data_IF_201726707615
#
_entry.id   IF_201726707615
#
_cell.length_a   1.000
_cell.length_b   1.000
_cell.length_c   1.000
_cell.angle_alpha   90.00
_cell.angle_beta   90.00
_cell.angle_gamma   90.00
#
_symmetry.space_group_name_H-M   'P 1'
#
loop_
_entity.id
_entity.type
_entity.pdbx_description
1 polymer ?
#
# COMPACT_ATOMS: atom_id res chain seq x y z
N UNK A 1 16.29 -13.61 -87.62
CA UNK A 1 15.54 -12.79 -87.99
C UNK A 1 14.65 -12.71 -86.47
N UNK A 2 14.54 -11.78 -86.20
CA UNK A 2 13.31 -10.87 -85.36
C UNK A 2 13.93 -11.04 -83.81
N UNK A 3 13.86 -10.26 -83.09
CA UNK A 3 13.33 -8.69 -82.48
C UNK A 3 13.12 -9.49 -80.87
N UNK A 4 13.23 -8.35 -79.81
CA UNK A 4 13.62 -8.60 -78.59
C UNK A 4 12.58 -8.39 -77.31
N UNK A 5 13.50 -9.26 -76.41
CA UNK A 5 12.09 -9.60 -75.08
C UNK A 5 12.87 -8.45 -74.09
N UNK A 6 11.54 -7.53 -73.70
CA UNK A 6 11.35 -6.02 -72.81
C UNK A 6 12.59 -7.05 -71.18
N UNK A 7 13.10 -6.22 -71.01
CA UNK A 7 13.54 -5.94 -69.59
C UNK A 7 12.70 -5.67 -68.47
N UNK A 8 12.18 -6.21 -67.53
CA UNK A 8 11.64 -6.24 -66.12
C UNK A 8 12.48 -4.73 -65.34
N UNK A 9 11.99 -3.87 -65.15
CA UNK A 9 12.44 -2.48 -64.55
C UNK A 9 11.66 -2.39 -63.18
N UNK A 10 12.33 -3.19 -61.88
CA UNK A 10 11.03 -3.56 -60.79
C UNK A 10 11.62 -2.05 -60.08
N UNK A 11 10.25 -1.57 -59.78
CA UNK A 11 10.30 -0.50 -59.04
C UNK A 11 10.19 -0.62 -57.67
N UNK A 12 11.20 0.19 -56.63
CA UNK A 12 10.65 0.09 -55.25
C UNK A 12 9.48 -0.07 -54.70
N UNK A 13 9.12 -0.24 -54.17
CA UNK A 13 7.73 -0.24 -53.48
C UNK A 13 7.64 0.93 -51.89
N UNK A 14 7.87 2.29 -52.28
CA UNK A 14 7.73 2.83 -50.61
C UNK A 14 6.43 2.92 -50.05
N UNK A 15 6.82 1.97 -49.30
CA UNK A 15 6.42 2.16 -48.09
C UNK A 15 6.19 3.37 -47.29
N UNK A 16 4.52 3.88 -47.63
CA UNK A 16 4.07 4.91 -46.63
C UNK A 16 4.10 4.69 -45.34
N UNK A 17 4.73 4.43 -44.78
CA UNK A 17 4.54 4.77 -42.87
C UNK A 17 3.31 5.02 -42.41
N UNK A 18 1.68 4.96 -42.35
CA UNK A 18 1.06 5.52 -42.18
C UNK A 18 1.72 5.94 -40.49
N UNK A 19 1.52 7.45 -40.56
CA UNK A 19 1.83 7.93 -38.98
C UNK A 19 0.88 7.67 -38.18
N UNK A 20 0.79 5.97 -37.58
CA UNK A 20 -0.27 6.28 -36.43
C UNK A 20 -0.70 7.48 -35.11
N UNK A 21 -1.99 8.03 -35.53
CA UNK A 21 -2.98 8.67 -35.08
C UNK A 21 -2.45 7.82 -33.64
N UNK A 22 -2.08 8.92 -32.51
CA UNK A 22 -1.72 8.48 -31.02
C UNK A 22 -3.53 8.28 -30.69
N UNK A 23 -3.77 7.43 -29.73
CA UNK A 23 -4.93 7.14 -29.72
C UNK A 23 -5.17 8.76 -29.10
N UNK A 24 -6.50 9.21 -29.18
CA UNK A 24 -7.17 10.90 -29.26
C UNK A 24 -7.38 10.37 -27.20
N UNK A 25 -6.60 10.82 -26.04
CA UNK A 25 -6.77 11.12 -24.99
C UNK A 25 -8.19 11.20 -24.68
N UNK A 26 -8.41 10.04 -23.40
CA UNK A 26 -10.10 10.54 -23.41
C UNK A 26 -10.18 11.03 -21.70
N UNK A 27 -10.73 11.56 -21.48
CA UNK A 27 -11.38 12.41 -20.35
C UNK A 27 -12.14 11.77 -19.51
N UNK A 28 -11.79 11.57 -18.38
CA UNK A 28 -12.59 11.11 -17.40
C UNK A 28 -13.32 11.93 -16.37
N UNK A 29 -14.28 10.84 -15.96
CA UNK A 29 -14.80 11.68 -14.56
C UNK A 29 -14.13 11.46 -13.48
N UNK A 30 -14.37 12.37 -12.37
CA UNK A 30 -13.48 12.30 -11.15
C UNK A 30 -13.72 10.80 -10.99
N UNK A 31 -14.93 10.59 -10.21
CA UNK A 31 -15.48 9.42 -9.80
C UNK A 31 -14.99 7.94 -10.35
N UNK A 32 -14.63 8.46 -11.77
CA UNK A 32 -13.95 7.16 -12.50
C UNK A 32 -12.89 7.08 -12.15
N UNK A 33 -11.98 8.33 -12.03
CA UNK A 33 -10.72 7.94 -11.87
C UNK A 33 -10.28 8.05 -10.66
N UNK A 34 -10.79 8.20 -9.52
CA UNK A 34 -10.73 7.72 -8.26
C UNK A 34 -10.87 6.67 -7.88
N UNK A 35 -11.96 5.68 -8.56
CA UNK A 35 -12.37 4.14 -8.31
C UNK A 35 -11.52 3.80 -8.74
N UNK A 36 -10.61 4.14 -10.18
CA UNK A 36 -9.59 3.21 -10.59
C UNK A 36 -8.05 3.36 -9.63
N UNK A 37 -8.14 4.70 -9.10
CA UNK A 37 -6.78 4.82 -8.12
C UNK A 37 -7.00 3.91 -7.22
N UNK A 38 -8.38 3.58 -6.95
CA UNK A 38 -8.59 2.56 -5.21
C UNK A 38 -8.09 1.69 -5.75
N UNK A 39 -8.29 0.71 -6.73
CA UNK A 39 -8.30 -0.15 -7.78
C UNK A 39 -7.11 -0.81 -7.52
N UNK A 40 -5.74 0.42 -8.35
CA UNK A 40 -4.37 0.50 -7.68
C UNK A 40 -4.11 -0.07 -6.61
N UNK A 41 -4.53 0.79 -6.04
CA UNK A 41 -4.57 0.55 -4.22
C UNK A 41 -5.67 0.67 -3.55
N UNK A 42 -6.00 -0.40 -2.89
CA UNK A 42 -7.44 0.06 -1.75
C UNK A 42 -7.01 0.59 -0.75
N UNK A 43 -7.61 1.47 -0.34
CA UNK A 43 -7.80 2.71 0.98
C UNK A 43 -7.54 1.56 1.99
N UNK A 44 -8.45 0.67 2.32
CA UNK A 44 -8.20 -0.27 3.40
C UNK A 44 -6.90 -0.31 3.67
N UNK A 45 -5.82 -0.47 3.10
CA UNK A 45 -4.14 -1.23 3.23
C UNK A 45 -3.67 -0.02 4.02
N UNK A 46 -4.32 1.61 4.18
CA UNK A 46 -3.87 2.36 4.50
C UNK A 46 -3.60 2.02 6.15
N UNK A 47 -2.65 2.53 6.75
CA UNK A 47 -2.92 2.70 8.13
C UNK A 47 -4.17 3.03 9.07
N UNK A 48 -4.33 2.99 10.24
CA UNK A 48 -5.63 3.72 10.52
C UNK A 48 -5.93 5.09 11.07
N UNK A 49 -4.66 5.28 11.52
CA UNK A 49 -4.23 6.86 11.46
C UNK A 49 -4.11 8.05 10.45
N UNK A 50 -3.79 7.40 9.43
CA UNK A 50 -3.71 8.08 8.20
C UNK A 50 -4.90 8.73 7.75
N UNK A 51 -4.26 9.72 6.97
CA UNK A 51 -5.92 10.23 6.05
C UNK A 51 -5.91 10.51 4.69
N UNK A 52 -6.36 9.48 3.95
CA UNK A 52 -5.86 9.16 2.51
C UNK A 52 -7.28 9.07 1.75
N UNK A 53 -7.19 9.25 0.15
CA UNK A 53 -8.49 8.90 -0.41
C UNK A 53 -8.45 10.66 -1.53
N UNK A 54 -9.77 11.18 -1.48
CA UNK A 54 -9.92 12.27 -1.70
C UNK A 54 -10.44 13.46 -0.74
N UNK A 55 -9.31 14.28 -0.75
CA UNK A 55 -9.30 15.14 0.53
C UNK A 55 -10.11 16.64 -0.08
N UNK A 56 -9.73 16.89 -1.59
CA UNK A 56 -10.36 18.27 -1.85
C UNK A 56 -11.60 17.77 -3.28
N UNK A 57 -12.62 18.02 -3.01
CA UNK A 57 -13.47 17.46 -4.19
C UNK A 57 -14.20 18.99 -4.93
N UNK A 58 -13.76 19.47 -6.39
CA UNK A 58 -14.18 19.94 -6.76
C UNK A 58 -16.00 19.80 -7.09
N UNK A 59 -16.80 20.94 -7.24
CA UNK A 59 -18.16 20.80 -7.21
C UNK A 59 -18.50 20.19 -8.56
N UNK A 60 -19.43 18.39 -8.77
CA UNK A 60 -19.96 17.90 -9.90
C UNK A 60 -20.60 18.72 -10.93
N UNK A 61 -20.05 18.45 -12.32
CA UNK A 61 -19.67 17.84 -13.12
C UNK A 61 -17.92 17.78 -13.14
N UNK A 62 -17.20 16.84 -12.74
CA UNK A 62 -15.84 17.18 -12.66
C UNK A 62 -14.38 16.40 -13.52
N UNK A 63 -14.20 17.02 -14.68
CA UNK A 63 -13.61 15.85 -15.92
C UNK A 63 -12.00 16.04 -15.99
N UNK A 64 -11.25 14.88 -15.49
CA UNK A 64 -10.10 15.07 -15.56
C UNK A 64 -9.46 14.52 -17.36
N UNK A 65 -8.60 15.38 -17.09
CA UNK A 65 -7.69 15.30 -18.89
C UNK A 65 -6.22 15.11 -18.13
N UNK A 66 -5.76 15.76 -16.83
CA UNK A 66 -4.60 15.94 -16.59
C UNK A 66 -4.19 15.59 -14.68
N UNK A 67 -3.73 14.43 -14.18
CA UNK A 67 -3.33 14.10 -13.02
C UNK A 67 -1.70 14.35 -12.91
N UNK A 68 -1.75 15.26 -11.93
CA UNK A 68 -0.77 15.74 -11.39
C UNK A 68 0.30 15.22 -10.18
N UNK A 69 0.95 14.50 -10.10
CA UNK A 69 1.85 13.78 -9.39
C UNK A 69 2.99 14.90 -8.23
N UNK A 70 2.91 14.76 -6.93
CA UNK A 70 4.03 15.06 -6.70
C UNK A 70 3.88 14.27 -4.89
N UNK A 71 4.94 14.86 -4.00
CA UNK A 71 5.72 13.60 -3.00
C UNK A 71 4.60 15.01 -1.81
N UNK A 72 5.20 16.05 -2.27
CA UNK A 72 4.73 17.17 -1.07
C UNK A 72 4.20 18.18 -2.10
N UNK A 73 3.27 18.46 -1.73
CA UNK A 73 1.71 19.64 -2.23
C UNK A 73 2.56 21.29 -1.54
N UNK A 74 3.50 21.06 -1.94
CA UNK A 74 3.71 23.12 -1.51
C UNK A 74 3.13 24.31 -2.07
N UNK A 75 3.27 25.25 -1.83
CA UNK A 75 2.92 26.34 -2.48
C UNK A 75 3.55 26.38 -3.61
N UNK A 76 4.47 26.81 -3.93
CA UNK A 76 5.07 26.55 -5.38
C UNK A 76 4.97 25.38 -6.13
N UNK A 77 4.61 23.99 -5.62
CA UNK A 77 3.91 23.10 -6.42
C UNK A 77 3.03 23.27 -7.11
N UNK A 78 1.96 23.74 -5.97
CA UNK A 78 0.69 24.45 -6.55
C UNK A 78 0.31 24.71 -7.39
N UNK A 79 1.14 25.91 -7.78
CA UNK A 79 1.41 26.77 -8.91
C UNK A 79 2.03 26.20 -10.00
N UNK A 80 2.66 25.30 -10.08
CA UNK A 80 3.30 24.02 -11.08
C UNK A 80 1.93 24.13 -11.45
N UNK A 81 1.18 22.87 -10.99
CA UNK A 81 0.00 22.14 -11.00
C UNK A 81 -1.05 23.13 -11.94
N UNK A 82 -1.41 24.62 -11.27
CA UNK A 82 -1.91 25.12 -12.03
C UNK A 82 -1.72 26.04 -13.05
N UNK A 83 -0.13 26.00 -13.61
CA UNK A 83 0.06 26.66 -14.81
C UNK A 83 0.52 25.54 -15.57
N UNK A 84 0.13 24.13 -15.57
CA UNK A 84 0.09 23.05 -16.06
C UNK A 84 -1.39 22.34 -16.11
N UNK A 85 -2.19 23.20 -15.51
CA UNK A 85 -3.58 22.80 -15.49
C UNK A 85 -4.28 21.35 -15.49
N UNK A 86 -3.56 21.35 -14.12
CA UNK A 86 -3.66 20.00 -13.54
C UNK A 86 -5.49 19.86 -13.26
N UNK A 87 -6.38 18.81 -12.99
CA UNK A 87 -7.50 18.43 -13.09
C UNK A 87 -7.50 18.12 -11.65
N UNK A 88 -6.90 17.05 -11.24
CA UNK A 88 -6.33 16.15 -10.47
C UNK A 88 -5.42 16.23 -9.83
N UNK A 89 -4.52 16.50 -8.64
CA UNK A 89 -3.80 16.42 -8.09
C UNK A 89 -3.61 14.76 -7.37
N UNK A 90 -2.65 14.41 -7.37
CA UNK A 90 -2.27 13.08 -6.53
C UNK A 90 -0.69 13.90 -5.57
N UNK A 91 -1.08 13.71 -4.37
CA UNK A 91 -0.24 14.22 -3.51
C UNK A 91 -0.01 12.67 -2.96
N UNK A 92 1.75 12.78 -2.78
CA UNK A 92 1.77 11.37 -1.94
C UNK A 92 1.59 11.52 -0.40
N UNK A 93 2.21 12.82 0.46
CA UNK A 93 1.66 13.00 1.36
C UNK A 93 0.21 14.08 1.61
N UNK A 94 -0.23 13.80 2.70
CA UNK A 94 -1.89 14.55 2.55
C UNK A 94 -1.98 15.55 2.97
N UNK A 95 -1.98 16.97 2.13
CA UNK A 95 -1.58 18.22 2.32
C UNK A 95 -2.80 18.68 3.79
N UNK A 96 -3.69 17.81 3.97
CA UNK A 96 -5.05 17.73 5.09
C UNK A 96 -4.49 16.60 5.43
N UNK A 97 -3.83 16.67 6.49
CA UNK A 97 -3.45 15.34 7.47
C UNK A 97 -4.20 15.35 9.11
N UNK A 98 -4.53 16.93 9.52
CA UNK A 98 -5.38 17.43 10.12
C UNK A 98 -6.51 17.62 10.29
N UNK A 99 -7.47 17.63 10.56
CA UNK A 99 -8.91 18.34 10.43
C UNK A 99 -9.05 19.77 10.12
N UNK A 100 -9.18 20.58 9.24
CA UNK A 100 -9.14 21.61 9.17
C UNK A 100 -10.78 22.58 9.92
N UNK A 101 -10.49 22.95 10.67
CA UNK A 101 -11.70 23.86 11.37
C UNK A 101 -12.38 24.92 10.51
N UNK A 102 -11.60 25.28 9.75
CA UNK A 102 -11.85 26.64 9.09
C UNK A 102 -10.96 26.65 7.71
N UNK A 103 -11.49 27.23 6.68
CA UNK A 103 -10.34 27.06 5.51
C UNK A 103 -10.60 28.71 5.02
N UNK A 104 -9.21 29.47 4.94
CA UNK A 104 -9.09 30.83 5.10
C UNK A 104 -7.62 31.05 4.62
N UNK A 105 -7.71 32.26 4.17
CA UNK A 105 -6.06 32.52 3.49
C UNK A 105 -5.23 32.72 4.47
N UNK A 106 -5.29 32.14 5.69
CA UNK A 106 -4.03 32.43 6.88
C UNK A 106 -3.12 31.37 6.69
N UNK A 107 -3.11 29.71 6.94
CA UNK A 107 -2.50 29.06 6.59
C UNK A 107 -1.83 28.72 5.48
N UNK A 108 -0.75 28.17 4.99
CA UNK A 108 -0.35 27.45 3.98
C UNK A 108 -1.04 26.41 3.24
N UNK A 109 -1.36 25.52 4.19
CA UNK A 109 -2.51 24.46 4.05
C UNK A 109 -3.58 24.91 3.62
N UNK A 110 -4.14 25.91 4.36
CA UNK A 110 -5.79 25.90 3.67
C UNK A 110 -5.77 27.15 2.17
N UNK A 111 -4.38 28.15 2.37
CA UNK A 111 -3.99 28.38 0.92
C UNK A 111 -4.26 27.54 -0.22
N UNK A 112 -3.67 26.37 -0.07
CA UNK A 112 -3.38 25.27 -0.84
C UNK A 112 -4.90 24.85 -0.82
N UNK A 113 -5.92 24.44 -0.17
CA UNK A 113 -7.32 24.13 0.29
C UNK A 113 -7.92 24.99 -1.01
N UNK A 114 -7.87 26.91 -0.80
CA UNK A 114 -8.34 27.73 -1.61
C UNK A 114 -8.22 27.75 -2.75
N UNK A 115 -6.52 27.27 -2.91
CA UNK A 115 -6.11 27.75 -4.62
C UNK A 115 -6.78 26.57 -5.31
N UNK A 116 -6.98 25.15 -4.91
CA UNK A 116 -7.42 24.28 -5.29
C UNK A 116 -8.83 24.21 -5.59
N UNK A 117 -9.69 24.60 -5.05
CA UNK A 117 -11.13 25.06 -5.41
C UNK A 117 -11.13 26.46 -6.21
N UNK A 118 -10.75 27.27 -6.29
CA UNK A 118 -10.71 28.50 -7.12
C UNK A 118 -10.53 27.94 -8.67
N UNK A 119 -9.42 26.80 -8.58
CA UNK A 119 -8.91 26.60 -9.84
C UNK A 119 -9.97 24.99 -10.01
N UNK A 120 -10.83 24.68 -9.38
CA UNK A 120 -11.44 23.33 -9.57
C UNK A 120 -10.35 21.95 -9.55
N UNK A 121 -9.58 22.23 -8.93
CA UNK A 121 -8.33 20.75 -8.65
C UNK A 121 -9.14 20.42 -8.02
N UNK A 122 -9.15 19.27 -8.10
CA UNK A 122 -9.16 17.93 -6.78
C UNK A 122 -7.51 17.57 -5.95
N UNK A 123 -7.80 17.73 -5.01
CA UNK A 123 -6.77 16.62 -4.35
C UNK A 123 -7.19 15.40 -3.89
N UNK A 124 -6.28 14.58 -4.20
CA UNK A 124 -5.94 13.12 -3.38
C UNK A 124 -4.65 12.61 -3.33
N UNK A 125 -5.02 12.13 -2.34
CA UNK A 125 -3.39 11.48 -1.26
C UNK A 125 -3.21 9.80 -1.01
N UNK A 126 -2.56 8.96 -1.70
CA UNK A 126 -2.65 7.74 -1.55
C UNK A 126 -1.93 7.30 -0.23
N UNK A 127 -0.71 8.25 0.15
CA UNK A 127 0.23 7.62 1.83
C UNK A 127 0.47 6.16 1.61
N UNK A 128 0.09 6.21 3.29
CA UNK A 128 0.19 4.85 3.60
C UNK A 128 -0.33 3.10 2.49
N UNK A 129 -1.31 3.72 1.98
CA UNK A 129 -1.59 2.90 0.85
C UNK A 129 -0.40 2.35 -0.20
N UNK A 130 0.03 3.30 -0.69
CA UNK A 130 1.17 2.79 -1.67
C UNK A 130 2.25 2.46 -0.97
N UNK A 131 2.25 2.64 0.08
CA UNK A 131 3.64 2.18 0.71
C UNK A 131 3.17 0.45 1.28
N UNK A 132 2.01 -0.05 1.00
CA UNK A 132 1.62 -0.90 1.66
C UNK A 132 1.97 -1.94 0.45
N UNK A 133 1.29 -1.76 -0.82
CA UNK A 133 1.01 -2.55 -1.97
C UNK A 133 2.50 -2.95 -2.74
N UNK A 134 2.36 -4.27 -3.45
CA UNK A 134 3.19 -5.07 -3.82
C UNK A 134 4.31 -4.37 -4.87
N UNK A 135 3.48 -3.16 -5.54
CA UNK A 135 4.02 -2.38 -6.58
C UNK A 135 4.20 -0.98 -5.83
N UNK A 136 4.53 -0.87 -4.72
CA UNK A 136 4.36 0.50 -3.42
C UNK A 136 5.81 0.72 -3.67
N UNK A 137 5.90 1.77 -2.95
CA UNK A 137 7.32 2.84 -2.40
C UNK A 137 8.22 1.93 -2.17
N UNK A 138 7.64 1.05 -0.70
CA UNK A 138 8.94 0.19 -0.09
C UNK A 138 9.25 -0.96 -1.38
N UNK A 139 8.99 -1.24 -2.24
CA UNK A 139 9.20 -1.94 -3.15
C UNK A 139 10.09 -1.15 -4.21
N UNK A 140 9.49 0.04 -4.47
CA UNK A 140 10.76 0.78 -5.58
C UNK A 140 12.18 0.54 -4.69
N UNK A 141 12.02 1.15 -3.58
CA UNK A 141 12.96 1.46 -2.91
C UNK A 141 14.10 -0.33 -2.30
N UNK A 142 13.15 -1.17 -2.37
CA UNK A 142 14.40 -2.58 -2.90
C UNK A 142 15.29 -2.47 -3.64
N UNK A 143 14.92 -1.73 -4.92
CA UNK A 143 16.19 -2.06 -5.84
C UNK A 143 17.31 -1.31 -6.16
N UNK A 144 17.52 -0.51 -4.72
CA UNK A 144 18.51 0.37 -4.35
C UNK A 144 19.73 -0.79 -3.42
N UNK A 145 18.90 -2.18 -2.98
CA UNK A 145 19.73 -3.18 -2.62
C UNK A 145 20.34 -4.17 -3.96
N UNK A 146 19.77 -3.90 -4.54
CA UNK A 146 19.86 -5.23 -6.10
C UNK A 146 19.15 -6.32 -5.96
N UNK A 147 19.56 -7.38 -6.68
CA UNK A 147 19.09 -8.77 -6.77
C UNK A 147 18.38 -9.34 -5.04
N UNK A 148 17.28 -9.58 -4.56
CA UNK A 148 16.75 -9.87 -3.61
C UNK A 148 15.23 -10.52 -3.69
N UNK A 149 15.09 -11.54 -2.40
CA UNK A 149 13.83 -11.92 -2.30
C UNK A 149 13.43 -10.70 -0.83
N UNK A 150 11.80 -10.33 -1.37
CA UNK A 150 11.02 -9.57 -0.36
C UNK A 150 9.92 -9.73 0.50
N UNK A 151 9.76 -9.79 2.17
CA UNK A 151 8.38 -9.54 2.43
C UNK A 151 8.11 -8.29 3.02
N UNK A 152 6.78 -8.27 3.41
CA UNK A 152 6.22 -7.26 4.14
C UNK A 152 6.72 -7.31 6.01
N UNK A 153 7.18 -6.29 6.25
CA UNK A 153 7.42 -6.30 7.80
C UNK A 153 6.35 -6.01 9.04
N UNK A 154 5.02 -5.65 8.45
CA UNK A 154 4.02 -5.70 9.08
C UNK A 154 3.22 -6.11 7.98
N UNK A 155 2.58 -7.55 7.73
CA UNK A 155 1.64 -7.92 6.60
C UNK A 155 0.25 -6.80 7.06
N UNK A 156 -0.16 -7.01 5.75
CA UNK A 156 -1.54 -6.38 5.72
C UNK A 156 -2.27 -7.72 5.82
N UNK A 157 -4.09 -7.48 6.54
CA UNK A 157 -4.66 -8.36 6.44
C UNK A 157 -5.60 -7.96 5.56
N UNK A 158 -6.71 -9.50 4.88
CA UNK A 158 -7.34 -8.95 4.41
C UNK A 158 -8.98 -8.64 5.14
N UNK A 159 -10.00 -7.69 4.48
CA UNK A 159 -10.88 -7.41 5.36
C UNK A 159 -11.53 -7.32 6.28
N UNK A 160 -12.25 -8.86 5.92
CA UNK A 160 -12.50 -9.71 6.72
C UNK A 160 -12.27 -11.38 6.50
N UNK A 161 -12.44 -11.94 7.55
CA UNK A 161 -12.33 -13.19 7.89
C UNK A 161 -13.40 -14.05 6.84
N UNK A 162 -12.23 -15.20 5.96
CA UNK A 162 -13.26 -15.79 4.81
C UNK A 162 -14.63 -16.38 5.17
N UNK A 163 -15.13 -17.08 6.48
CA UNK A 163 -15.94 -17.33 6.92
C UNK A 163 -17.22 -16.70 7.49
N UNK A 164 -16.52 -14.85 7.51
CA UNK A 164 -17.54 -13.96 8.23
C UNK A 164 -17.57 -13.80 9.44
N UNK A 165 -18.04 -13.27 10.36
CA UNK A 165 -17.63 -12.83 11.83
C UNK A 165 -15.93 -12.45 12.19
N UNK A 166 -16.09 -12.96 13.55
CA UNK A 166 -14.86 -12.67 14.25
C UNK A 166 -14.55 -13.97 15.34
N UNK A 167 -15.51 -14.72 15.55
CA UNK A 167 -15.50 -15.81 16.62
C UNK A 167 -15.95 -17.32 15.54
N UNK A 168 -15.61 -18.36 16.09
CA UNK A 168 -15.91 -19.67 15.85
C UNK A 168 -16.28 -20.07 17.07
N UNK A 169 -17.24 -20.72 17.61
CA UNK A 169 -18.22 -21.52 18.39
C UNK A 169 -18.38 -22.89 18.05
N UNK A 170 -17.74 -24.03 18.70
CA UNK A 170 -17.80 -25.11 18.70
C UNK A 170 -18.51 -26.03 19.61
N UNK A 171 -19.72 -26.93 19.39
CA UNK A 171 -19.76 -27.73 20.67
C UNK A 171 -20.47 -29.01 19.93
N UNK A 172 -20.73 -30.14 21.10
CA UNK A 172 -21.40 -31.38 20.69
C UNK A 172 -22.57 -31.23 21.31
N UNK A 173 -23.74 -31.74 20.73
CA UNK A 173 -25.13 -31.82 21.56
C UNK A 173 -25.88 -33.57 20.84
N UNK A 174 -26.69 -33.95 22.35
CA UNK A 174 -27.10 -35.02 21.77
C UNK A 174 -28.35 -34.61 20.51
N UNK A 175 -28.89 -35.46 20.11
CA UNK A 175 -30.29 -35.72 19.08
C UNK A 175 -31.15 -34.76 19.42
N UNK A 176 -31.82 -35.10 21.33
CA UNK A 176 -33.12 -34.48 21.75
C UNK A 176 -32.80 -32.96 21.68
N UNK A 177 -31.36 -32.24 22.20
CA UNK A 177 -31.22 -30.67 22.51
C UNK A 177 -30.63 -30.49 21.31
N UNK A 178 -30.69 -30.72 20.19
CA UNK A 178 -30.00 -30.41 18.93
C UNK A 178 -31.41 -29.26 18.45
N UNK A 179 -31.80 -29.74 18.33
CA UNK A 179 -33.37 -28.96 17.48
C UNK A 179 -33.69 -27.66 18.38
N UNK A 180 -33.91 -27.88 19.68
CA UNK A 180 -33.81 -26.67 20.41
C UNK A 180 -33.12 -25.67 20.64
N UNK A 181 -31.79 -26.14 20.58
CA UNK A 181 -30.56 -25.49 20.64
C UNK A 181 -30.52 -24.48 18.84
N UNK A 182 -30.59 -25.16 17.93
CA UNK A 182 -30.85 -24.69 16.86
C UNK A 182 -31.50 -23.81 16.71
N UNK A 183 -33.12 -23.91 16.79
CA UNK A 183 -33.85 -22.94 16.82
C UNK A 183 -33.66 -21.50 17.32
N UNK A 184 -33.25 -21.51 18.60
CA UNK A 184 -32.52 -20.71 19.47
C UNK A 184 -31.44 -19.49 18.87
N UNK A 185 -30.88 -20.48 18.31
CA UNK A 185 -29.34 -20.02 17.41
C UNK A 185 -29.58 -19.05 16.46
N UNK A 186 -30.64 -19.96 15.54
CA UNK A 186 -31.50 -18.94 14.50
C UNK A 186 -31.96 -17.40 14.33
N UNK A 187 -32.14 -17.36 16.22
CA UNK A 187 -32.85 -15.68 16.29
C UNK A 187 -31.83 -15.11 16.74
N UNK A 188 -30.76 -15.36 16.80
CA UNK A 188 -29.72 -14.71 17.30
C UNK A 188 -28.56 -13.78 15.69
N UNK A 189 -28.78 -12.72 15.93
CA UNK A 189 -28.43 -11.75 14.39
C UNK A 189 -27.09 -11.89 14.40
N UNK A 190 -26.60 -11.55 13.35
CA UNK A 190 -24.78 -11.46 13.45
C UNK A 190 -23.89 -12.88 13.37
N UNK A 191 -24.90 -14.66 13.12
CA UNK A 191 -24.63 -15.25 12.86
C UNK A 191 -24.34 -15.66 11.67
N UNK A 192 -22.89 -15.65 10.83
CA UNK A 192 -22.83 -15.79 9.16
C UNK A 192 -22.45 -17.37 8.81
N UNK A 193 -22.64 -17.99 9.80
CA UNK A 193 -22.14 -19.76 8.95
C UNK A 193 -22.83 -20.52 10.44
N UNK A 194 -23.67 -21.39 10.18
CA UNK A 194 -24.12 -23.14 11.20
C UNK A 194 -24.32 -23.92 10.37
N UNK A 195 -23.06 -24.78 10.87
CA UNK A 195 -23.28 -25.98 10.33
C UNK A 195 -23.02 -27.11 11.22
N UNK A 196 -23.27 -28.34 10.99
CA UNK A 196 -23.74 -29.42 11.73
C UNK A 196 -23.35 -30.82 11.35
N UNK A 197 -22.70 -31.28 11.99
CA UNK A 197 -21.59 -32.83 11.48
C UNK A 197 -21.95 -33.76 12.47
N UNK A 198 -22.56 -35.11 12.03
CA UNK A 198 -22.30 -36.10 12.61
C UNK A 198 -21.00 -36.72 13.20
N UNK A 199 -20.94 -36.84 14.46
CA UNK A 199 -20.00 -36.94 15.66
C UNK A 199 -20.39 -37.99 16.77
N UNK A 200 -19.14 -38.83 16.88
CA UNK A 200 -19.33 -39.95 18.05
C UNK A 200 -17.97 -39.11 18.87
N UNK A 201 -18.92 -39.23 20.52
CA UNK A 201 -17.82 -38.46 21.34
C UNK A 201 -18.11 -39.74 22.78
N UNK A 202 -17.02 -39.98 23.34
CA UNK A 202 -17.42 -41.31 24.23
C UNK A 202 -18.10 -42.20 23.43
N UNK A 203 -17.99 -42.63 22.75
CA UNK A 203 -18.59 -44.11 21.97
C UNK A 203 -19.95 -43.61 21.26
N UNK A 204 -21.25 -42.58 21.87
CA UNK A 204 -22.33 -42.00 21.62
C UNK A 204 -22.36 -41.67 20.53
N UNK A 205 -23.46 -41.40 19.97
CA UNK A 205 -23.64 -40.48 18.70
C UNK A 205 -24.13 -39.13 18.90
N UNK A 206 -23.41 -38.31 18.75
CA UNK A 206 -23.69 -36.70 19.06
C UNK A 206 -23.30 -36.46 17.63
N UNK A 207 -24.20 -34.70 17.64
CA UNK A 207 -24.03 -33.68 16.98
C UNK A 207 -23.05 -32.46 17.10
N UNK A 208 -22.16 -32.80 16.12
CA UNK A 208 -20.83 -31.17 16.31
C UNK A 208 -21.65 -30.26 15.77
N UNK A 209 -22.11 -29.05 16.71
CA UNK A 209 -22.43 -27.69 16.04
C UNK A 209 -21.43 -27.02 15.82
N UNK A 210 -20.90 -26.26 14.31
CA UNK A 210 -20.28 -25.23 14.25
C UNK A 210 -21.32 -24.30 14.08
N UNK A 211 -20.43 -22.95 13.95
CA UNK A 211 -21.12 -21.69 13.77
C UNK A 211 -19.89 -20.40 13.98
N UNK A 212 -19.99 -19.84 13.17
CA UNK A 212 -19.31 -18.43 12.91
C UNK A 212 -20.10 -17.36 13.61
N UNK A 213 -19.88 -16.20 14.21
CA UNK A 213 -20.66 -15.56 14.84
C UNK A 213 -19.65 -13.61 15.07
N UNK A 214 -20.37 -12.70 14.87
CA UNK A 214 -19.95 -11.58 15.86
C UNK A 214 -19.10 -11.22 17.06
N UNK A 215 -18.64 -10.56 17.71
CA UNK A 215 -18.55 -10.69 19.03
C UNK A 215 -19.80 -10.27 20.05
N UNK A 216 -20.62 -9.57 19.83
CA UNK A 216 -21.96 -9.35 19.91
C UNK A 216 -23.12 -10.64 19.97
N UNK A 217 -22.98 -11.06 18.71
CA UNK A 217 -23.26 -12.85 18.36
C UNK A 217 -22.94 -13.48 19.65
N UNK A 218 -21.63 -13.76 19.76
CA UNK A 218 -20.74 -14.63 20.86
C UNK A 218 -21.60 -14.52 22.04
N UNK A 219 -21.51 -13.20 22.77
CA UNK A 219 -22.17 -13.31 24.33
C UNK A 219 -23.84 -13.85 24.33
N UNK A 220 -24.66 -13.64 22.92
CA UNK A 220 -25.93 -14.50 23.45
C UNK A 220 -25.93 -15.50 22.80
N UNK A 221 -24.87 -16.58 22.04
CA UNK A 221 -24.71 -17.88 22.16
C UNK A 221 -24.07 -18.37 23.20
N UNK A 222 -23.29 -17.33 23.93
CA UNK A 222 -22.38 -18.58 25.12
C UNK A 222 -23.71 -17.86 26.33
N UNK A 223 -24.40 -17.19 26.38
CA UNK A 223 -25.05 -16.98 27.28
C UNK A 223 -26.37 -18.05 26.63
N UNK A 224 -27.16 -18.41 26.19
CA UNK A 224 -27.73 -19.44 25.26
C UNK A 224 -27.31 -20.73 25.89
N UNK A 225 -25.47 -21.19 25.64
CA UNK A 225 -25.32 -22.88 25.78
C UNK A 225 -25.03 -23.01 27.34
N UNK A 226 -24.61 -21.89 27.92
CA UNK A 226 -24.68 -22.04 29.51
C UNK A 226 -26.12 -21.74 30.26
N UNK A 227 -27.11 -22.26 29.53
CA UNK A 227 -27.93 -22.85 30.45
C UNK A 227 -28.02 -24.25 30.91
N UNK A 228 -27.14 -24.83 29.68
CA UNK A 228 -27.09 -26.23 29.90
C UNK A 228 -25.75 -26.96 29.73
N UNK A 229 -25.12 -27.07 31.53
CA UNK A 229 -23.76 -27.02 31.77
C UNK A 229 -22.61 -28.23 31.01
N UNK A 230 -23.70 -29.41 30.85
CA UNK A 230 -22.32 -30.30 30.48
C UNK A 230 -22.35 -29.71 28.54
N UNK A 231 -23.45 -28.84 27.72
CA UNK A 231 -22.69 -28.04 26.86
C UNK A 231 -22.06 -26.91 26.76
N UNK A 232 -21.57 -26.27 27.68
CA UNK A 232 -21.53 -25.47 27.92
C UNK A 232 -19.58 -25.66 28.19
N UNK A 233 -19.94 -26.74 29.04
CA UNK A 233 -18.05 -27.20 29.35
C UNK A 233 -17.18 -27.94 28.31
N UNK A 234 -18.49 -28.38 27.16
CA UNK A 234 -18.20 -29.01 26.49
C UNK A 234 -17.83 -28.18 25.00
N UNK A 235 -17.99 -27.00 24.82
CA UNK A 235 -18.07 -25.43 24.53
C UNK A 235 -16.56 -24.87 23.86
N UNK A 236 -15.76 -24.80 22.75
CA UNK A 236 -14.87 -24.30 22.28
C UNK A 236 -15.11 -23.06 21.46
N UNK A 237 -14.50 -21.84 21.77
CA UNK A 237 -14.52 -20.79 21.56
C UNK A 237 -13.23 -20.35 21.04
N UNK A 238 -12.89 -20.36 19.51
CA UNK A 238 -11.59 -19.54 18.52
C UNK A 238 -11.59 -18.12 18.05
N UNK A 239 -11.37 -17.66 18.33
CA UNK A 239 -10.94 -16.26 17.62
C UNK A 239 -10.35 -16.60 16.07
N UNK A 240 -10.87 -15.81 15.25
CA UNK A 240 -10.43 -16.18 14.02
C UNK A 240 -9.78 -15.23 13.53
N UNK A 241 -8.63 -15.80 13.01
CA UNK A 241 -7.44 -14.72 12.53
C UNK A 241 -8.07 -13.89 11.31
N UNK A 242 -7.77 -12.89 10.17
CA UNK A 242 -8.06 -12.31 9.03
C UNK A 242 -6.94 -12.67 8.33
N UNK A 243 -7.03 -13.36 7.42
CA UNK A 243 -5.81 -14.10 6.53
C UNK A 243 -5.13 -12.86 5.64
N UNK A 244 -3.52 -13.18 6.09
CA UNK A 244 -2.52 -12.08 5.59
C UNK A 244 -2.83 -11.99 3.88
N UNK A 245 -2.19 -11.17 3.47
CA UNK A 245 -2.64 -10.45 2.19
C UNK A 245 -1.23 -10.76 1.54
N UNK A 246 -0.90 -11.89 0.79
CA UNK A 246 0.45 -11.86 0.12
C UNK A 246 0.75 -10.48 -0.66
N UNK A 247 2.62 -10.26 -0.15
CA UNK A 247 3.83 -9.07 -0.45
C UNK A 247 2.78 -7.66 0.05
N UNK A 248 1.87 -7.73 0.58
CA UNK A 248 1.26 -6.66 1.16
C UNK A 248 1.22 -6.09 2.38
N UNK A 249 1.85 -4.82 2.93
CA UNK A 249 2.10 -4.63 4.75
C UNK A 249 2.93 -3.38 4.03
N UNK A 250 3.56 -2.54 5.96
CA UNK A 250 4.43 -2.02 6.09
C UNK A 250 5.79 -2.60 5.56
N UNK A 251 6.55 -1.73 5.25
CA UNK A 251 8.19 -2.10 5.38
C UNK A 251 8.50 -3.18 4.63
N UNK A 252 9.63 -3.54 4.28
CA UNK A 252 10.52 -4.87 3.72
C UNK A 252 11.14 -5.31 4.46
N UNK A 253 11.61 -6.49 4.37
CA UNK A 253 12.84 -7.32 4.68
C UNK A 253 13.07 -8.02 3.80
N UNK A 254 14.01 -7.86 2.99
CA UNK A 254 14.87 -7.88 2.13
C UNK A 254 16.37 -8.90 2.43
N UNK A 255 16.61 -10.71 1.77
CA UNK A 255 17.43 -11.51 2.05
C UNK A 255 17.66 -11.33 0.13
N UNK A 256 19.13 -10.60 0.01
CA UNK A 256 19.89 -10.49 -0.88
C UNK A 256 20.70 -12.05 -1.49
N UNK A 257 20.49 -12.32 -2.52
CA UNK A 257 20.91 -13.60 -3.20
C UNK A 257 21.99 -14.06 -2.87
N UNK A 258 23.54 -13.24 -2.39
CA UNK A 258 24.18 -13.34 -1.70
C UNK A 258 24.80 -12.00 -1.52
N UNK A 259 25.67 -12.36 -0.08
CA UNK A 259 26.10 -11.35 0.97
C UNK A 259 27.53 -9.95 -0.24
N UNK A 260 26.74 -8.97 0.08
CA UNK A 260 27.47 -7.75 -0.41
C UNK A 260 27.47 -6.72 0.64
N UNK A 261 29.22 -6.28 0.27
CA UNK A 261 29.48 -5.34 1.37
C UNK A 261 28.56 -4.08 1.44
N UNK A 262 29.03 -3.76 2.94
CA UNK A 262 27.91 -2.38 2.97
C UNK A 262 28.18 -1.43 2.23
N UNK A 263 29.32 -1.03 2.05
CA UNK A 263 30.22 -0.07 0.60
C UNK A 263 29.28 -0.38 -0.38
N UNK A 264 29.39 -1.66 -1.01
CA UNK A 264 29.04 -1.59 -2.34
C UNK A 264 27.20 -1.10 -2.12
N UNK A 265 26.83 -1.74 -0.88
CA UNK A 265 24.93 -1.45 -0.92
C UNK A 265 24.92 0.50 -1.00
N UNK A 266 26.25 0.99 -0.16
CA UNK A 266 26.37 2.66 0.01
C UNK A 266 25.68 2.84 -1.18
N UNK A 267 26.63 2.54 -2.40
CA UNK A 267 26.86 3.07 -3.70
C UNK A 267 25.61 3.00 -4.37
N UNK A 268 25.02 1.19 -4.78
CA UNK A 268 23.82 0.90 -5.03
C UNK A 268 22.51 2.10 -4.26
N UNK A 269 22.53 2.28 -3.47
CA UNK A 269 21.52 3.34 -3.08
C UNK A 269 21.61 4.52 -3.32
N UNK A 270 22.75 5.41 -3.20
CA UNK A 270 23.00 6.97 -3.99
C UNK A 270 22.90 6.51 -5.52
N UNK A 271 23.07 5.48 -6.06
CA UNK A 271 23.09 5.73 -7.54
C UNK A 271 21.45 5.63 -7.61
N UNK A 272 20.59 4.75 -7.10
CA UNK A 272 19.19 4.60 -7.04
C UNK A 272 18.45 5.54 -6.79
N UNK A 273 18.43 6.20 -5.64
CA UNK A 273 17.72 7.51 -4.85
C UNK A 273 18.91 8.95 -5.66
N UNK A 274 19.29 8.81 -6.89
CA UNK A 274 20.08 10.30 -7.21
C UNK A 274 21.20 10.97 -5.69
N UNK A 275 21.20 10.46 -4.90
CA UNK A 275 22.04 11.39 -4.14
C UNK A 275 23.49 11.22 -3.71
N UNK A 276 23.79 12.60 -3.83
CA UNK A 276 25.11 12.66 -3.64
C UNK A 276 25.79 12.04 -2.21
N UNK A 277 25.02 12.05 -1.44
CA UNK A 277 25.37 11.89 0.09
C UNK A 277 24.42 11.11 1.12
N UNK A 278 24.54 10.86 1.69
CA UNK A 278 24.10 9.47 2.73
C UNK A 278 24.29 9.42 4.00
N UNK A 279 23.41 9.46 4.96
CA UNK A 279 24.38 9.64 6.61
C UNK A 279 23.73 7.73 7.18
N UNK A 280 25.02 7.08 7.65
CA UNK A 280 25.43 6.09 7.88
C UNK A 280 25.87 5.86 9.49
N UNK A 281 24.99 5.08 10.04
CA UNK A 281 25.72 4.31 11.30
C UNK A 281 26.00 3.26 10.92
N UNK A 282 26.95 2.70 11.60
CA UNK A 282 28.09 1.47 11.58
C UNK A 282 27.34 0.79 12.34
N UNK A 283 26.90 -0.31 12.07
CA UNK A 283 26.53 -1.38 13.63
C UNK A 283 27.97 -2.14 14.45
N UNK A 284 27.39 -1.90 15.95
CA UNK A 284 28.76 -1.97 16.54
C UNK A 284 29.46 -3.55 16.24
N UNK A 285 30.88 -3.41 15.90
CA UNK A 285 31.45 -4.82 15.15
C UNK A 285 32.14 -4.98 14.38
N UNK A 286 31.30 -3.70 13.19
CA UNK A 286 30.81 -4.00 11.56
C UNK A 286 31.95 -3.20 11.33
N UNK A 287 31.90 -2.78 9.91
CA UNK A 287 32.67 -2.18 9.21
C UNK A 287 32.00 -1.85 7.65
N UNK A 288 32.66 -0.82 7.04
CA UNK A 288 31.74 -0.89 5.70
C UNK A 288 31.94 -1.64 4.92
N UNK A 289 32.86 -2.90 5.19
CA UNK A 289 33.55 -4.14 4.25
C UNK A 289 32.45 -5.22 5.12
N UNK A 290 31.85 -5.09 6.41
CA UNK A 290 30.72 -6.17 6.81
C UNK A 290 30.25 -6.74 5.67
N UNK A 291 29.63 -7.77 5.43
CA UNK A 291 28.52 -8.33 4.39
C UNK A 291 27.23 -8.05 5.02
N UNK A 292 26.42 -7.91 4.46
CA UNK A 292 25.03 -7.44 4.50
C UNK A 292 23.76 -8.83 3.59
N UNK A 293 23.66 -9.22 4.86
CA UNK A 293 22.28 -10.68 3.91
C UNK A 293 21.09 -10.36 4.36
N UNK A 294 20.70 -9.71 5.21
CA UNK A 294 19.03 -9.25 5.55
C UNK A 294 19.27 -7.48 5.59
N UNK A 295 18.05 -7.12 4.85
CA UNK A 295 18.48 -5.33 4.67
C UNK A 295 16.56 -4.98 5.16
N UNK A 296 16.37 -4.76 6.40
CA UNK A 296 15.18 -4.19 6.59
C UNK A 296 14.70 -2.85 6.27
N UNK A 297 13.78 -2.31 5.23
CA UNK A 297 13.47 -1.26 5.08
C UNK A 297 12.39 0.00 4.94
N UNK A 298 12.11 0.65 4.98
CA UNK A 298 11.01 1.52 5.31
C UNK A 298 11.21 2.85 4.72
N UNK A 299 10.10 2.97 3.48
CA UNK A 299 10.18 4.66 2.83
C UNK A 299 10.02 5.20 4.39
N UNK A 300 10.02 6.73 4.08
CA UNK A 300 9.81 7.68 5.23
C UNK A 300 10.24 7.72 6.52
N UNK A 301 9.72 7.58 7.64
CA UNK A 301 10.19 7.78 9.00
C UNK A 301 10.10 6.40 9.48
N UNK A 302 10.59 5.42 8.73
CA UNK A 302 10.74 4.30 9.51
C UNK A 302 10.98 3.45 10.71
N UNK A 303 11.09 4.38 11.45
CA UNK A 303 11.32 3.78 12.91
C UNK A 303 10.59 3.06 14.03
N UNK A 304 9.77 2.76 13.67
CA UNK A 304 8.50 2.05 14.23
C UNK A 304 8.48 0.45 12.83
N UNK A 305 8.53 1.03 12.63
CA UNK A 305 8.21 0.10 11.30
C UNK A 305 9.12 -1.12 11.42
N UNK A 306 10.48 -0.65 11.42
CA UNK A 306 11.91 -1.18 11.53
C UNK A 306 12.05 -1.88 12.69
N UNK A 307 11.61 -1.45 14.02
CA UNK A 307 12.31 -1.85 15.37
C UNK A 307 12.20 -3.17 15.83
N UNK A 308 13.04 -3.96 16.27
CA UNK A 308 13.25 -4.69 16.55
C UNK A 308 13.19 -5.83 15.55
N UNK A 309 12.95 -5.99 14.32
CA UNK A 309 13.66 -6.67 12.59
C UNK A 309 15.02 -7.41 13.09
N UNK A 310 14.80 -8.30 13.05
CA UNK A 310 16.49 -9.20 12.78
C UNK A 310 17.27 -8.83 11.56
N UNK A 311 18.14 -8.14 10.94
CA UNK A 311 18.62 -7.99 9.67
C UNK A 311 20.28 -7.26 10.51
N UNK A 312 20.54 -7.02 9.11
CA UNK A 312 22.12 -6.78 8.96
C UNK A 312 22.19 -5.16 9.04
N UNK A 313 21.24 -4.42 8.09
CA UNK A 313 21.46 -2.97 7.74
C UNK A 313 19.87 -2.66 7.69
N UNK A 314 19.72 -1.40 8.22
CA UNK A 314 18.17 -0.74 8.29
C UNK A 314 18.60 0.27 7.08
N UNK A 315 17.07 0.57 6.27
CA UNK A 315 16.93 1.40 5.56
C UNK A 315 15.72 2.32 5.62
N UNK A 316 16.07 3.51 5.92
CA UNK A 316 15.19 4.62 5.80
C UNK A 316 15.36 5.84 5.44
N UNK A 317 14.23 7.16 5.33
CA UNK A 317 14.54 8.35 5.44
C UNK A 317 15.17 8.66 6.79
N UNK A 318 14.43 8.36 7.88
CA UNK A 318 14.82 9.11 8.73
C UNK A 318 14.26 8.18 9.99
N UNK A 319 15.06 8.17 10.99
CA UNK A 319 15.39 7.56 12.65
C UNK A 319 15.68 8.52 13.67
N UNK A 320 15.33 8.40 14.79
CA UNK A 320 15.26 9.27 15.73
C UNK A 320 17.12 8.86 16.39
N UNK A 321 17.51 9.47 17.53
CA UNK A 321 18.94 9.31 17.58
C UNK A 321 18.96 8.31 18.44
N UNK A 322 18.29 8.08 19.36
CA UNK A 322 17.66 6.81 20.09
C UNK A 322 17.41 5.74 19.34
N UNK A 323 16.46 5.64 18.38
CA UNK A 323 16.59 4.44 17.60
C UNK A 323 18.03 4.05 16.82
N UNK A 324 18.58 5.18 16.35
CA UNK A 324 19.66 4.53 15.91
C UNK A 324 21.08 4.07 16.65
N UNK A 325 20.75 4.54 18.01
CA UNK A 325 22.11 3.97 18.88
C UNK A 325 21.69 2.45 19.07
N UNK A 326 20.30 1.87 19.24
CA UNK A 326 19.77 0.42 19.65
C UNK A 326 20.10 -0.07 18.36
N UNK A 327 19.50 0.53 17.43
CA UNK A 327 20.17 -0.42 16.36
C UNK A 327 21.67 -0.74 16.47
N UNK A 328 22.25 0.29 16.26
CA UNK A 328 23.77 0.54 16.15
C UNK A 328 24.63 -0.49 17.57
N UNK A 329 23.75 -0.47 19.03
CA UNK A 329 24.13 -1.32 19.75
C UNK A 329 23.46 -2.62 19.87
N UNK A 330 22.40 -3.52 18.55
CA UNK A 330 22.37 -4.67 18.17
C UNK A 330 23.39 -4.99 16.88
N UNK A 331 24.17 -4.34 16.82
CA UNK A 331 25.12 -4.86 15.29
C UNK A 331 24.73 -4.43 14.11
N UNK A 332 23.13 -3.66 14.11
CA UNK A 332 22.66 -3.59 13.01
C UNK A 332 23.11 -2.06 12.75
N UNK A 333 23.58 -1.74 10.97
CA UNK A 333 24.04 -0.76 10.34
C UNK A 333 22.46 -0.06 9.80
N UNK A 334 22.55 1.11 10.18
CA UNK A 334 21.76 1.80 9.54
C UNK A 334 22.19 3.18 8.50
N UNK A 335 21.21 3.06 7.35
CA UNK A 335 20.99 4.23 6.33
C UNK A 335 20.05 4.78 6.25
N UNK A 336 20.68 6.25 6.52
CA UNK A 336 19.47 7.57 6.58
C UNK A 336 19.41 7.83 5.32
N UNK A 337 18.59 8.34 4.37
CA UNK A 337 18.64 9.10 3.05
C UNK A 337 17.79 10.46 2.84
N UNK A 338 16.93 10.54 4.42
CA UNK A 338 16.17 12.17 4.57
C UNK A 338 14.40 11.39 3.65
N UNK A 339 13.61 11.56 4.89
CA UNK A 339 12.33 11.27 4.22
C UNK A 339 11.93 11.29 2.53
N UNK A 340 11.41 12.63 2.07
CA UNK A 340 10.88 12.94 0.78
C UNK A 340 12.54 12.04 -0.56
N UNK A 341 13.25 11.60 -0.10
CA UNK A 341 14.14 11.25 -1.19
C UNK A 341 13.88 9.88 -0.88
N UNK A 342 13.43 9.05 -0.01
CA UNK A 342 13.48 7.76 0.43
C UNK A 342 11.81 7.60 -0.96
N UNK A 343 10.96 8.33 -1.24
CA UNK A 343 9.65 8.18 -2.13
C UNK A 343 9.93 9.12 -3.16
N UNK A 344 10.28 9.88 -3.23
CA UNK A 344 9.84 10.83 -4.38
C UNK A 344 10.13 10.57 -5.99
N UNK A 345 11.42 9.55 -5.38
CA UNK A 345 11.72 9.12 -6.80
C UNK A 345 11.03 7.83 -7.48
N UNK A 346 9.90 7.28 -6.64
CA UNK A 346 8.64 6.84 -6.63
C UNK A 346 8.05 7.02 -7.95
N UNK A 347 7.78 8.26 -7.92
CA UNK A 347 6.90 8.98 -8.41
C UNK A 347 6.69 8.66 -10.04
N UNK A 348 8.09 9.16 -10.63
CA UNK A 348 8.48 8.15 -12.27
C UNK A 348 7.81 7.54 -12.68
N UNK A 349 7.92 6.15 -11.55
CA UNK A 349 7.88 4.95 -11.95
C UNK A 349 5.91 4.78 -11.75
N UNK A 350 5.63 5.18 -10.48
CA UNK A 350 4.05 5.70 -10.80
C UNK A 350 3.23 5.70 -11.92
N UNK A 351 4.36 7.34 -12.18
CA UNK A 351 3.59 7.80 -13.62
C UNK A 351 3.53 6.82 -14.58
N UNK A 352 4.37 5.79 -14.61
CA UNK A 352 4.26 4.89 -16.13
C UNK A 352 3.45 3.27 -15.73
N UNK A 353 3.38 3.36 -14.42
CA UNK A 353 2.74 2.33 -13.83
C UNK A 353 0.71 2.88 -13.98
N UNK A 354 0.65 4.19 -13.26
CA UNK A 354 -0.60 4.56 -13.78
C UNK A 354 -1.04 5.00 -15.10
N UNK A 355 -0.10 5.24 -15.72
CA UNK A 355 -0.61 5.25 -17.19
C UNK A 355 -1.38 4.15 -18.25
N UNK A 356 -0.32 3.47 -17.48
CA UNK A 356 -0.91 1.75 -18.22
C UNK A 356 -2.03 1.50 -17.79
N UNK A 357 -1.96 1.30 -16.35
CA UNK A 357 -3.42 1.06 -15.72
C UNK A 357 -4.60 1.89 -15.44
N UNK A 358 -4.68 2.73 -16.24
CA UNK A 358 -5.58 4.21 -16.51
C UNK A 358 -5.56 4.02 -18.15
N UNK A 359 -5.08 3.05 -19.28
CA UNK A 359 -5.35 2.78 -20.33
C UNK A 359 -4.70 4.31 -21.33
N UNK A 360 -3.59 4.96 -20.23
CA UNK A 360 -3.30 6.55 -21.06
C UNK A 360 -4.76 7.47 -21.86
N UNK A 361 -5.36 7.20 -21.33
CA UNK A 361 -6.81 7.88 -21.67
C UNK A 361 -6.15 9.80 -20.75
N UNK A 362 -5.68 9.90 -19.84
CA UNK A 362 -5.25 10.60 -19.03
C UNK A 362 -3.49 11.37 -19.23
N UNK A 363 -3.33 12.85 -19.31
CA UNK A 363 -1.83 12.88 -18.82
C UNK A 363 -1.51 12.80 -17.51
N UNK A 364 -0.74 12.60 -17.48
CA UNK A 364 0.41 11.88 -16.27
C UNK A 364 1.26 13.15 -16.07
N UNK A 365 1.35 13.98 -15.02
CA UNK A 365 2.87 14.55 -14.82
C UNK A 365 3.59 14.81 -13.67
N UNK A 366 4.46 14.61 -13.83
CA UNK A 366 5.08 14.43 -11.98
C UNK A 366 5.98 15.96 -12.29
N UNK A 367 5.69 16.67 -10.61
CA UNK A 367 5.70 17.77 -10.24
C UNK A 367 7.25 17.84 -10.50
N UNK A 368 7.77 18.92 -11.45
CA UNK A 368 9.60 19.51 -11.41
C UNK A 368 10.09 20.28 -10.14
N UNK A 369 8.79 21.04 -9.69
CA UNK A 369 9.07 21.50 -8.61
C UNK A 369 8.92 21.08 -7.14
N UNK A 370 8.83 19.66 -6.63
CA UNK A 370 8.82 19.16 -5.65
C UNK A 370 10.29 18.55 -5.68
N UNK A 371 10.65 19.20 -4.09
CA UNK A 371 11.94 18.89 -3.76
C UNK A 371 12.00 18.43 -2.14
N UNK A 372 13.09 18.26 -1.83
CA UNK A 372 13.58 17.59 -0.36
C UNK A 372 12.95 19.56 0.08
N UNK A 373 13.06 19.32 1.45
CA UNK A 373 13.12 20.49 2.32
C UNK A 373 14.39 20.80 3.03
N UNK A 374 15.15 19.97 3.13
CA UNK A 374 16.75 19.73 3.51
C UNK A 374 17.79 19.73 2.59
N UNK A 375 18.84 20.54 2.72
CA UNK A 375 20.00 20.41 2.13
C UNK A 375 21.07 20.72 2.71
N UNK A 376 22.01 19.61 2.01
CA UNK A 376 23.35 19.42 2.22
C UNK A 376 23.90 21.04 2.56
N UNK A 377 24.78 21.67 3.55
CA UNK A 377 25.04 23.15 3.31
C UNK A 377 26.60 23.43 2.78
#
# INVERSE_FOLDING_TARGET
MLLPGTALLRRPLHRIRALGRLPARALMDLRELVSALNDFAPLSLAESWDNVGLLVEPSPPHTVNTLFLTNDLTEEVMEEAVQKKADLILSYHPPIFTPLKRVTWKTWKERLVVRALEHRIGIYSPHTAYDAIPHGVNNWLTKGLGACTSVPLHPSTAPSCPAEGTHRVEFCTDTEHLDVVLSKIKDIQEISCLTTFPARVEGEEQTRVTLNCSQKALLEVVALLSQNSLLYHKTEILLLQKPLLPHTGMGRLCTLSEPVSLSDIIERIKSHLKLPHIRIAVGMGRTLESPVKKAALCAGSGSSVLKGTEADLYLTGEMSHHDVLDAVANGISVILCEHSNTERGFLSELRDVLATHLQNKISIIVSEKDRDPLQVA
#
